data_IF_164148663995
#
_entry.id   IF_164148663995
#
_cell.length_a   1.000
_cell.length_b   1.000
_cell.length_c   1.000
_cell.angle_alpha   90.00
_cell.angle_beta   90.00
_cell.angle_gamma   90.00
#
_symmetry.space_group_name_H-M   'P 1'
#
loop_
_entity.id
_entity.type
_entity.pdbx_description
1 polymer ?
#
# COMPACT_ATOMS: atom_id res chain seq x y z
N UNK A 1 39.23 0.31 -3.38
CA UNK A 1 38.92 -0.58 -2.96
C UNK A 1 38.07 -0.36 -1.00
N UNK A 2 38.94 0.48 -0.53
CA UNK A 2 38.71 0.36 0.67
C UNK A 2 37.27 1.65 0.61
N UNK A 3 36.97 2.32 -0.20
CA UNK A 3 35.88 3.28 -0.21
C UNK A 3 34.39 2.47 -0.56
N UNK A 4 34.28 1.36 -1.31
CA UNK A 4 33.53 0.96 -1.50
C UNK A 4 32.87 -0.03 -0.66
N UNK A 5 33.90 -0.22 0.33
CA UNK A 5 33.80 -1.34 1.64
C UNK A 5 33.08 -0.30 2.72
N UNK A 6 32.63 1.15 2.71
CA UNK A 6 32.22 2.19 4.01
C UNK A 6 30.91 2.84 3.10
N UNK A 7 30.98 2.77 1.90
CA UNK A 7 29.72 3.80 1.14
C UNK A 7 28.68 3.41 2.11
N UNK A 8 27.74 2.39 1.97
CA UNK A 8 26.55 2.36 2.72
C UNK A 8 26.45 3.03 3.99
N UNK A 9 28.03 3.06 5.28
CA UNK A 9 28.47 3.32 6.41
C UNK A 9 28.05 5.74 6.23
N UNK A 10 28.86 5.55 5.44
CA UNK A 10 29.05 7.13 5.07
C UNK A 10 27.48 7.61 4.30
N UNK A 11 26.30 6.87 3.64
CA UNK A 11 25.00 7.02 3.52
C UNK A 11 23.74 7.50 4.60
N UNK A 12 24.39 6.31 5.73
CA UNK A 12 24.03 6.44 6.80
C UNK A 12 24.20 8.02 7.60
N UNK A 13 25.69 8.11 7.80
CA UNK A 13 25.74 9.68 8.23
C UNK A 13 25.21 10.79 7.18
N UNK A 14 25.59 10.22 6.02
CA UNK A 14 24.77 11.58 5.29
C UNK A 14 23.19 11.98 6.00
N UNK A 15 22.49 10.91 6.14
CA UNK A 15 20.98 10.88 6.44
C UNK A 15 21.37 11.46 7.83
N UNK A 16 21.92 10.70 8.77
CA UNK A 16 21.88 11.76 10.17
C UNK A 16 21.66 13.13 9.79
N UNK A 17 23.04 13.67 8.71
CA UNK A 17 23.34 15.05 8.55
C UNK A 17 22.23 16.03 8.27
N UNK A 18 21.53 15.39 7.16
CA UNK A 18 20.04 15.74 6.68
C UNK A 18 18.98 15.66 7.33
N UNK A 19 18.96 14.87 9.01
CA UNK A 19 18.16 15.01 9.58
C UNK A 19 18.18 16.13 10.54
N UNK A 20 19.97 16.48 10.86
CA UNK A 20 20.37 17.79 11.94
C UNK A 20 19.73 19.16 11.34
N UNK A 21 20.32 18.84 10.08
CA UNK A 21 19.66 20.45 8.78
C UNK A 21 18.16 20.67 8.93
N UNK A 22 17.41 19.64 8.63
CA UNK A 22 16.57 19.34 9.36
C UNK A 22 15.29 19.70 10.25
N UNK A 23 16.23 19.80 11.51
CA UNK A 23 15.54 19.90 12.77
C UNK A 23 16.37 21.53 13.05
N UNK A 24 17.38 21.91 12.63
CA UNK A 24 17.86 23.27 13.00
C UNK A 24 16.99 24.47 11.68
N UNK A 25 16.51 23.68 10.86
CA UNK A 25 15.93 24.73 9.80
C UNK A 25 14.50 24.45 9.12
N UNK A 26 14.19 23.55 9.07
CA UNK A 26 13.08 23.25 8.41
C UNK A 26 11.54 23.82 9.35
N UNK A 27 11.40 23.48 10.25
CA UNK A 27 10.38 24.39 11.46
C UNK A 27 10.20 25.21 11.62
N UNK A 28 11.26 25.98 11.37
CA UNK A 28 11.40 27.88 11.57
C UNK A 28 10.52 27.80 9.59
N UNK A 29 11.17 27.12 8.51
CA UNK A 29 10.39 27.44 7.38
C UNK A 29 8.61 26.73 7.10
N UNK A 30 8.40 25.87 7.62
CA UNK A 30 7.17 24.81 7.93
C UNK A 30 6.59 26.32 8.74
N UNK A 31 6.62 27.53 10.23
CA UNK A 31 6.27 27.95 10.88
C UNK A 31 5.81 29.41 9.65
N UNK A 32 6.90 29.47 8.82
CA UNK A 32 7.02 30.87 7.95
C UNK A 32 5.87 30.23 7.02
N UNK A 33 6.36 29.50 6.15
CA UNK A 33 4.88 29.38 5.45
C UNK A 33 3.49 29.00 5.84
N UNK A 34 3.06 28.71 6.98
CA UNK A 34 1.80 28.60 7.53
C UNK A 34 1.48 30.29 8.19
N UNK A 35 1.87 31.37 8.80
CA UNK A 35 2.20 32.41 8.29
C UNK A 35 2.22 33.33 7.52
N UNK A 36 2.36 32.75 5.66
CA UNK A 36 2.52 33.46 5.12
C UNK A 36 4.13 34.11 4.34
N UNK A 37 4.80 33.94 5.56
CA UNK A 37 6.02 34.70 5.54
C UNK A 37 7.12 34.06 4.84
N UNK A 38 6.73 32.94 4.44
CA UNK A 38 7.87 31.69 3.60
C UNK A 38 8.65 32.27 2.44
N UNK A 39 9.67 32.35 2.21
CA UNK A 39 10.28 32.39 1.21
C UNK A 39 9.79 31.52 -0.16
N UNK A 40 10.08 32.09 -0.99
CA UNK A 40 9.08 31.87 -2.50
C UNK A 40 9.41 30.47 -2.96
N UNK A 41 10.85 30.17 -3.18
CA UNK A 41 11.50 28.86 -2.98
C UNK A 41 10.63 27.48 -2.55
N UNK A 42 10.69 28.16 -1.04
CA UNK A 42 9.63 26.89 -0.38
C UNK A 42 8.94 27.08 0.02
N UNK A 43 7.57 27.92 -0.53
CA UNK A 43 6.42 28.31 -0.82
C UNK A 43 5.99 27.44 -2.31
N UNK A 44 6.88 27.07 -2.89
CA UNK A 44 7.10 26.57 -4.57
C UNK A 44 7.09 25.16 -4.32
N UNK A 45 7.91 24.54 -3.62
CA UNK A 45 8.28 23.27 -2.90
C UNK A 45 7.28 23.04 -2.60
N UNK A 46 6.55 23.28 -1.43
CA UNK A 46 5.18 22.93 -0.59
C UNK A 46 3.98 22.89 -1.50
N UNK A 47 3.70 23.84 -2.40
CA UNK A 47 2.97 23.42 -3.04
C UNK A 47 2.73 22.82 -4.10
N UNK A 48 4.09 22.34 -4.36
CA UNK A 48 4.80 21.22 -5.36
C UNK A 48 4.21 19.63 -5.19
N UNK A 49 4.84 19.60 -3.80
CA UNK A 49 4.95 18.36 -2.84
C UNK A 49 3.95 17.85 -2.06
N UNK A 50 3.21 19.05 -1.90
CA UNK A 50 2.00 19.03 -0.64
C UNK A 50 1.06 19.88 -1.02
N UNK A 51 -0.02 19.95 -2.48
CA UNK A 51 -0.75 21.04 -3.20
C UNK A 51 -1.69 21.65 -1.98
N UNK A 52 -2.11 20.32 -1.26
CA UNK A 52 -3.47 20.47 0.02
C UNK A 52 -3.05 21.68 1.17
N UNK A 53 -1.72 21.82 1.71
CA UNK A 53 -1.38 22.41 2.71
C UNK A 53 -2.07 23.80 3.12
N UNK A 54 -2.46 24.85 1.48
CA UNK A 54 -3.28 25.84 1.58
C UNK A 54 -4.86 25.57 1.81
N UNK A 55 -5.34 24.21 1.92
CA UNK A 55 -6.90 24.08 2.45
C UNK A 55 -6.49 23.73 4.01
N UNK A 56 -5.40 22.85 4.09
CA UNK A 56 -5.39 22.04 5.48
C UNK A 56 -5.06 23.25 6.85
N UNK A 57 -4.51 24.20 6.65
CA UNK A 57 -3.70 25.25 7.45
C UNK A 57 -4.91 25.67 7.70
N UNK A 58 -5.93 26.25 7.24
CA UNK A 58 -7.34 27.07 7.68
C UNK A 58 -8.47 25.37 8.55
N UNK A 59 -7.79 24.18 8.86
CA UNK A 59 -8.55 23.12 9.29
C UNK A 59 -7.13 22.54 10.75
N UNK A 60 -6.12 22.43 10.74
CA UNK A 60 -4.95 22.09 11.76
C UNK A 60 -4.25 23.16 12.04
N UNK A 61 -3.73 22.85 13.30
CA UNK A 61 -2.35 24.11 13.84
C UNK A 61 -1.60 24.16 13.46
N UNK A 62 -0.70 24.79 13.28
CA UNK A 62 1.18 24.79 13.44
C UNK A 62 1.50 23.75 13.93
N UNK A 63 1.21 22.94 15.18
CA UNK A 63 2.04 22.01 15.62
C UNK A 63 1.23 20.28 14.98
N UNK A 64 0.19 20.56 14.50
CA UNK A 64 -0.05 19.53 13.77
C UNK A 64 0.54 19.38 12.56
N UNK A 65 1.06 20.46 11.60
CA UNK A 65 2.15 20.02 10.25
C UNK A 65 3.64 20.34 10.64
N UNK A 66 4.09 20.55 12.13
CA UNK A 66 5.59 20.22 12.48
C UNK A 66 5.63 19.00 12.87
N UNK A 67 5.10 18.10 13.87
CA UNK A 67 4.88 16.71 14.03
C UNK A 67 4.53 16.15 12.95
N UNK A 68 3.79 16.46 11.92
CA UNK A 68 3.52 15.44 10.64
C UNK A 68 4.80 15.75 9.69
N UNK A 69 5.09 16.59 9.92
CA UNK A 69 6.47 16.92 9.06
C UNK A 69 7.96 16.47 9.65
N UNK A 70 8.15 16.83 10.88
CA UNK A 70 9.07 15.79 11.82
C UNK A 70 8.35 14.12 12.02
N UNK A 71 7.61 13.49 11.35
CA UNK A 71 7.26 11.99 11.51
C UNK A 71 7.52 11.29 9.92
N UNK A 72 7.91 12.56 8.97
CA UNK A 72 7.69 12.29 7.64
C UNK A 72 9.08 11.95 7.55
N UNK A 73 10.25 13.10 8.15
CA UNK A 73 11.48 12.76 8.21
C UNK A 73 12.19 11.54 9.01
N UNK A 74 11.65 11.41 10.51
CA UNK A 74 12.38 10.51 10.80
C UNK A 74 12.17 9.07 10.01
N UNK A 75 10.98 8.87 10.04
CA UNK A 75 10.10 7.67 9.24
C UNK A 75 11.31 7.16 7.76
N UNK A 76 10.91 8.03 6.96
CA UNK A 76 12.13 8.22 6.11
C UNK A 76 14.24 8.38 6.64
N UNK A 77 14.17 8.57 7.37
CA UNK A 77 15.72 8.41 7.69
C UNK A 77 16.11 6.99 8.65
N UNK A 78 14.74 6.89 9.56
CA UNK A 78 15.04 5.36 9.69
C UNK A 78 15.02 3.90 9.00
N UNK A 79 14.03 4.53 7.68
CA UNK A 79 14.02 3.82 6.57
C UNK A 79 15.75 3.61 5.60
N UNK A 80 15.79 4.34 5.67
CA UNK A 80 16.76 4.30 5.07
C UNK A 80 18.60 4.11 5.49
N UNK A 81 18.39 4.43 7.05
CA UNK A 81 19.03 3.91 7.70
C UNK A 81 19.15 2.07 7.88
N UNK A 82 18.42 2.04 7.88
CA UNK A 82 17.62 0.19 8.10
C UNK A 82 18.35 -0.32 6.77
N UNK A 83 17.94 0.18 5.69
CA UNK A 83 18.04 -0.22 4.37
C UNK A 83 20.06 -0.50 4.05
N UNK A 84 20.67 0.59 4.24
CA UNK A 84 21.69 0.77 4.26
C UNK A 84 22.24 -0.25 4.88
N UNK A 85 21.90 -0.20 6.84
CA UNK A 85 22.12 -1.24 7.49
C UNK A 85 22.73 -2.60 6.64
N UNK A 86 20.86 -2.96 6.11
CA UNK A 86 20.81 -4.64 5.66
C UNK A 86 21.44 -4.38 4.15
N UNK A 87 21.95 -3.46 3.04
CA UNK A 87 23.02 -3.37 2.33
C UNK A 87 24.26 -3.91 2.69
N UNK A 88 24.45 -3.31 4.13
CA UNK A 88 26.37 -3.80 4.84
C UNK A 88 26.43 -4.53 5.22
N UNK A 89 25.10 -5.52 6.00
CA UNK A 89 25.47 -6.43 6.04
C UNK A 89 25.72 -7.54 5.05
N UNK A 90 24.82 -7.15 3.88
CA UNK A 90 23.87 -7.94 2.90
C UNK A 90 25.64 -8.56 2.21
N UNK A 91 26.89 -6.96 2.22
CA UNK A 91 27.62 -7.26 1.50
C UNK A 91 28.97 -7.54 2.15
N UNK A 92 28.67 -7.49 3.44
CA UNK A 92 30.24 -8.03 4.00
C UNK A 92 29.87 -9.82 4.94
N UNK A 93 28.72 -10.19 5.05
CA UNK A 93 28.65 -11.15 5.29
C UNK A 93 27.73 -12.56 5.10
N UNK A 94 29.21 -13.23 4.34
CA UNK A 94 28.87 -14.21 3.57
C UNK A 94 27.67 -15.20 4.02
N UNK A 95 27.23 -15.64 5.13
CA UNK A 95 26.31 -16.49 6.00
C UNK A 95 25.24 -15.64 5.40
N UNK A 96 25.02 -14.16 6.06
CA UNK A 96 23.46 -13.58 5.79
C UNK A 96 23.32 -13.39 4.34
N UNK A 97 23.93 -13.11 2.96
CA UNK A 97 23.93 -12.65 2.02
C UNK A 97 23.29 -14.28 1.33
N UNK A 98 24.24 -15.41 1.47
CA UNK A 98 23.26 -16.92 1.35
C UNK A 98 21.96 -16.75 2.03
N UNK A 99 22.17 -16.76 3.03
CA UNK A 99 20.50 -16.70 3.87
C UNK A 99 19.25 -15.81 3.23
N UNK A 100 19.95 -14.38 2.91
CA UNK A 100 18.74 -13.53 1.80
C UNK A 100 18.69 -14.52 0.55
N UNK A 101 19.81 -14.70 0.02
CA UNK A 101 19.37 -15.52 -1.53
C UNK A 101 19.17 -16.36 -1.51
N UNK A 102 19.01 -17.44 -0.02
CA UNK A 102 17.88 -18.37 -0.37
C UNK A 102 16.49 -18.50 -0.53
N UNK A 103 16.24 -16.98 0.57
CA UNK A 103 15.04 -16.23 0.90
C UNK A 103 14.58 -16.09 -0.17
N UNK A 104 15.13 -15.51 -1.17
CA UNK A 104 14.94 -14.76 -2.54
C UNK A 104 14.74 -16.09 -4.15
N UNK A 105 15.42 -16.86 -3.55
CA UNK A 105 15.65 -18.47 -4.43
C UNK A 105 14.69 -19.20 -3.88
N UNK A 106 13.58 -19.11 -3.17
CA UNK A 106 12.72 -19.64 -2.88
C UNK A 106 11.31 -20.09 -4.30
N UNK A 107 11.21 -21.63 -4.71
CA UNK A 107 10.53 -21.94 -5.73
C UNK A 107 9.33 -22.04 -5.94
N UNK A 108 8.24 -21.59 -6.63
CA UNK A 108 6.86 -21.42 -7.07
C UNK A 108 7.00 -22.72 -7.60
N UNK A 109 5.30 -23.47 -7.84
CA UNK A 109 4.94 -24.21 -9.48
C UNK A 109 4.43 -23.31 -9.88
N UNK A 110 4.44 -23.26 -11.41
CA UNK A 110 4.20 -22.44 -12.66
C UNK A 110 2.38 -22.42 -12.71
N UNK A 111 1.72 -23.45 -12.51
CA UNK A 111 0.27 -23.73 -12.55
C UNK A 111 -0.20 -22.97 -11.05
N UNK A 112 0.13 -22.92 -10.39
CA UNK A 112 -0.06 -22.09 -8.83
C UNK A 112 0.24 -20.74 -9.31
N UNK A 113 1.45 -20.34 -10.04
CA UNK A 113 1.78 -18.97 -10.21
C UNK A 113 0.65 -18.18 -11.37
N UNK A 114 0.05 -19.28 -12.59
CA UNK A 114 -0.97 -18.75 -13.65
C UNK A 114 -2.24 -18.87 -12.84
N UNK A 115 -2.68 -19.57 -12.02
CA UNK A 115 -4.09 -19.38 -11.28
C UNK A 115 -4.02 -17.98 -10.26
N UNK A 116 -2.70 -17.38 -9.46
CA UNK A 116 -2.86 -16.24 -8.76
C UNK A 116 -3.02 -15.65 -9.61
N UNK A 117 -2.40 -15.11 -10.61
CA UNK A 117 -2.74 -14.12 -12.29
C UNK A 117 -3.80 -14.37 -12.67
N UNK A 118 -4.66 -15.41 -12.94
CA UNK A 118 -5.94 -15.37 -13.01
C UNK A 118 -6.89 -15.28 -12.27
N UNK A 119 -6.65 -14.67 -10.88
CA UNK A 119 -7.85 -14.54 -9.41
C UNK A 119 -7.03 -13.19 -9.80
N UNK A 120 -6.12 -12.78 -9.74
CA UNK A 120 -5.66 -11.36 -9.21
C UNK A 120 -6.52 -10.66 -10.92
N UNK A 121 -6.35 -10.47 -12.07
CA UNK A 121 -6.70 -10.01 -13.39
C UNK A 121 -7.99 -9.84 -13.02
N UNK A 122 -8.75 -10.94 -12.52
CA UNK A 122 -10.63 -11.32 -12.31
C UNK A 122 -10.90 -10.34 -11.57
N UNK A 123 -9.76 -10.34 -10.59
CA UNK A 123 -10.28 -9.40 -9.33
C UNK A 123 -10.10 -7.81 -9.18
N UNK A 124 -9.07 -7.78 -10.44
CA UNK A 124 -9.21 -5.91 -11.29
C UNK A 124 -10.58 -5.88 -12.20
N UNK A 125 -11.33 -6.50 -12.56
CA UNK A 125 -11.96 -6.63 -13.74
C UNK A 125 -13.45 -6.28 -12.66
N UNK A 126 -13.35 -6.97 -11.76
CA UNK A 126 -14.43 -7.36 -10.71
C UNK A 126 -14.24 -6.05 -9.49
N UNK A 127 -13.17 -5.46 -9.17
CA UNK A 127 -12.88 -4.40 -8.27
C UNK A 127 -13.04 -2.89 -9.39
N UNK A 128 -12.86 -2.60 -10.11
CA UNK A 128 -13.36 -1.83 -11.27
C UNK A 128 -14.63 -1.79 -12.03
N UNK A 129 -15.14 -3.11 -11.88
CA UNK A 129 -16.41 -2.73 -12.53
C UNK A 129 -17.28 -1.33 -12.08
N UNK A 130 -17.28 -1.29 -10.96
CA UNK A 130 -18.24 -0.16 -10.39
C UNK A 130 -18.06 1.44 -10.99
N UNK A 131 -16.84 1.47 -11.37
CA UNK A 131 -16.04 2.97 -11.76
C UNK A 131 -16.69 3.48 -12.49
N UNK A 132 -17.41 2.74 -13.18
CA UNK A 132 -18.44 3.88 -14.26
C UNK A 132 -19.38 4.65 -13.22
N UNK A 133 -19.83 4.48 -12.42
CA UNK A 133 -21.07 4.76 -11.54
C UNK A 133 -20.31 5.88 -10.47
N UNK A 134 -19.17 5.80 -10.19
CA UNK A 134 -18.24 6.59 -9.51
C UNK A 134 -17.62 8.22 -10.47
N UNK A 135 -17.45 7.45 -11.77
CA UNK A 135 -17.67 8.55 -12.95
C UNK A 135 -18.38 9.28 -13.19
N UNK A 136 -20.04 9.03 -13.04
CA UNK A 136 -20.77 9.92 -13.18
C UNK A 136 -21.21 10.33 -12.03
N UNK A 137 -21.19 10.00 -10.75
CA UNK A 137 -21.11 11.02 -9.47
C UNK A 137 -19.64 12.05 -9.71
N UNK A 138 -18.24 11.52 -10.41
CA UNK A 138 -17.61 12.61 -10.55
C UNK A 138 -17.84 13.82 -11.49
N UNK A 139 -18.69 13.45 -12.23
CA UNK A 139 -18.72 14.19 -13.83
C UNK A 139 -19.68 15.47 -13.09
N UNK A 140 -20.49 15.29 -12.36
CA UNK A 140 -20.88 16.25 -11.31
C UNK A 140 -20.81 17.53 -10.88
N UNK A 141 -19.33 17.02 -10.41
CA UNK A 141 -18.71 17.87 -9.53
C UNK A 141 -16.70 17.87 -10.85
N UNK A 142 -16.98 18.14 -11.65
CA UNK A 142 -15.98 17.75 -12.61
C UNK A 142 -15.16 19.42 -12.45
N UNK A 143 -15.72 19.99 -12.16
CA UNK A 143 -15.37 21.42 -12.10
C UNK A 143 -14.16 21.72 -10.58
N UNK A 144 -14.23 20.84 -10.05
CA UNK A 144 -12.85 20.46 -9.23
C UNK A 144 -11.74 19.31 -9.24
N UNK A 145 -11.76 18.96 -10.62
CA UNK A 145 -10.88 18.23 -11.04
C UNK A 145 -9.63 18.47 -11.41
N UNK A 146 -8.76 18.30 -10.73
CA UNK A 146 -7.25 19.13 -10.96
C UNK A 146 -6.31 17.71 -10.92
N UNK A 147 -5.93 17.56 -11.68
CA UNK A 147 -4.84 16.67 -12.35
C UNK A 147 -3.63 16.31 -11.36
N UNK A 148 -3.43 14.78 -10.73
CA UNK A 148 -2.21 14.84 -9.90
C UNK A 148 -1.21 14.26 -10.89
N UNK A 149 -0.03 14.23 -10.05
CA UNK A 149 1.16 13.22 -10.40
C UNK A 149 1.53 14.12 -12.39
N UNK A 150 2.09 12.65 -12.77
CA UNK A 150 1.69 12.42 -13.95
C UNK A 150 1.16 12.70 -14.97
N UNK A 151 -0.21 12.53 -14.61
CA UNK A 151 -1.56 13.46 -15.40
C UNK A 151 -1.33 15.45 -15.36
N UNK A 152 -0.51 15.52 -14.14
CA UNK A 152 -0.53 17.05 -14.67
C UNK A 152 1.10 17.50 -15.30
N UNK A 153 1.71 16.51 -15.58
CA UNK A 153 3.05 16.82 -16.52
C UNK A 153 2.49 16.47 -18.16
N UNK A 154 1.39 15.68 -18.25
CA UNK A 154 0.47 15.40 -19.48
C UNK A 154 -0.79 16.55 -19.98
N UNK A 155 -0.83 18.04 -18.75
CA UNK A 155 -2.11 18.53 -19.18
C UNK A 155 -3.22 17.77 -19.03
N UNK A 156 -3.32 16.78 -18.53
CA UNK A 156 -4.68 15.91 -18.61
C UNK A 156 -5.53 16.50 -18.21
N UNK A 157 -6.78 16.80 -18.74
CA UNK A 157 -8.33 17.45 -18.42
C UNK A 157 -8.95 16.30 -17.90
N UNK A 158 -10.61 16.89 -17.90
CA UNK A 158 -11.19 16.19 -16.96
C UNK A 158 -11.80 14.94 -18.61
N UNK A 159 -11.66 14.02 -18.54
CA UNK A 159 -11.79 12.78 -19.77
C UNK A 159 -13.73 13.40 -20.21
N UNK A 160 -13.67 12.67 -21.20
CA UNK A 160 -15.26 13.13 -21.52
C UNK A 160 -15.80 11.50 -21.55
N UNK A 161 -17.01 11.23 -21.69
CA UNK A 161 -17.35 9.76 -20.83
C UNK A 161 -17.18 8.78 -22.14
N UNK A 162 -17.09 8.76 -23.13
CA UNK A 162 -16.66 8.02 -24.18
C UNK A 162 -15.12 7.65 -24.13
N UNK A 163 -13.99 8.84 -24.14
CA UNK A 163 -12.84 8.43 -23.41
C UNK A 163 -12.89 7.48 -22.20
N UNK A 164 -13.40 7.81 -21.85
CA UNK A 164 -13.14 6.81 -20.45
C UNK A 164 -13.91 5.73 -20.13
N UNK A 165 -14.82 5.25 -21.15
CA UNK A 165 -15.67 4.11 -21.32
C UNK A 165 -14.62 3.63 -22.10
N UNK A 166 -13.84 3.91 -23.12
CA UNK A 166 -13.20 3.47 -24.16
C UNK A 166 -11.71 2.84 -23.17
N UNK A 167 -11.03 3.39 -22.41
CA UNK A 167 -9.56 3.36 -21.68
C UNK A 167 -10.38 2.01 -20.45
N UNK A 168 -11.61 2.59 -20.04
CA UNK A 168 -12.42 1.30 -19.11
C UNK A 168 -12.29 0.16 -19.85
N UNK A 169 -12.91 -0.31 -20.94
CA UNK A 169 -13.60 -1.40 -21.41
C UNK A 169 -12.06 -1.87 -22.37
N UNK A 170 -10.69 -1.20 -22.21
CA UNK A 170 -9.29 -1.42 -23.05
C UNK A 170 -8.55 -2.32 -21.56
N UNK A 171 -8.87 -1.66 -20.55
CA UNK A 171 -8.50 -2.21 -19.03
C UNK A 171 -8.85 -3.97 -18.80
N UNK A 172 -10.37 -3.35 -18.90
CA UNK A 172 -11.06 -4.82 -18.96
C UNK A 172 -10.82 -6.19 -19.80
N UNK A 173 -10.69 -5.44 -21.18
CA UNK A 173 -9.80 -6.59 -22.27
C UNK A 173 -8.82 -7.20 -22.43
N UNK A 174 -7.83 -6.09 -22.03
CA UNK A 174 -6.30 -6.76 -21.26
C UNK A 174 -6.79 -7.61 -20.52
N UNK A 175 -7.32 -7.46 -19.51
CA UNK A 175 -7.20 -8.68 -18.12
C UNK A 175 -7.86 -9.94 -18.66
N UNK A 176 -8.84 -9.46 -19.86
CA UNK A 176 -9.48 -11.18 -20.42
C UNK A 176 -7.99 -11.55 -20.94
N UNK A 177 -7.65 -11.02 -21.95
CA UNK A 177 -6.45 -11.43 -22.52
C UNK A 177 -5.16 -12.01 -21.84
N UNK A 178 -5.35 -11.52 -20.85
CA UNK A 178 -4.62 -12.05 -19.61
C UNK A 178 -5.38 -13.26 -18.91
N UNK A 179 -5.75 -13.58 -18.66
CA UNK A 179 -6.66 -14.64 -18.47
C UNK A 179 -6.95 -15.93 -19.40
N UNK A 180 -6.67 -15.32 -20.54
CA UNK A 180 -6.68 -16.30 -21.13
C UNK A 180 -5.29 -16.57 -21.90
N UNK A 181 -4.37 -16.16 -21.64
CA UNK A 181 -2.56 -15.91 -21.64
C UNK A 181 -2.54 -15.42 -22.93
N UNK A 182 -2.87 -14.71 -23.88
CA UNK A 182 -3.07 -14.24 -25.02
C UNK A 182 -1.26 -13.08 -24.47
N UNK A 183 -0.04 -13.18 -25.14
CA UNK A 183 0.63 -12.14 -24.84
C UNK A 183 0.68 -11.30 -23.68
N UNK A 184 0.52 -12.30 -22.16
CA UNK A 184 0.32 -11.99 -21.30
C UNK A 184 0.95 -10.97 -20.29
N UNK A 185 3.03 -11.16 -20.79
CA UNK A 185 3.60 -9.97 -20.48
C UNK A 185 3.47 -8.65 -20.86
N UNK A 186 3.39 -8.22 -21.86
CA UNK A 186 3.21 -7.08 -23.14
C UNK A 186 1.36 -6.65 -22.60
N UNK A 187 0.46 -7.81 -21.85
CA UNK A 187 -0.94 -7.41 -21.63
C UNK A 187 -1.12 -6.55 -20.41
N UNK A 188 -0.24 -7.38 -19.45
CA UNK A 188 -0.15 -6.81 -18.20
C UNK A 188 0.81 -5.57 -17.61
N UNK A 189 1.65 -5.19 -18.68
CA UNK A 189 2.70 -3.72 -18.93
C UNK A 189 1.32 -3.08 -18.83
N UNK A 190 0.54 -3.12 -20.14
CA UNK A 190 -0.21 -2.43 -20.20
C UNK A 190 -1.75 -2.03 -19.49
N UNK A 191 -2.13 -3.19 -18.97
CA UNK A 191 -3.12 -3.06 -17.81
C UNK A 191 -2.19 -2.67 -16.58
N UNK A 192 -1.27 -2.90 -15.87
CA UNK A 192 -0.93 -2.09 -15.16
C UNK A 192 -0.95 -0.46 -15.22
N UNK A 193 -0.51 0.08 -16.70
CA UNK A 193 -0.38 0.93 -16.98
C UNK A 193 -1.75 2.46 -17.02
N UNK A 194 -2.65 1.26 -17.13
CA UNK A 194 -3.88 1.66 -17.41
C UNK A 194 -4.72 1.87 -16.19
N UNK A 195 -4.35 1.36 -15.31
CA UNK A 195 -4.99 0.73 -14.27
C UNK A 195 -4.20 2.25 -13.60
N UNK A 196 -3.48 2.58 -12.86
CA UNK A 196 -2.36 3.08 -12.48
C UNK A 196 -3.12 4.76 -12.71
N UNK A 197 -3.64 4.94 -14.65
CA UNK A 197 -3.74 5.98 -14.80
C UNK A 197 -5.53 6.35 -14.43
N UNK A 198 -6.07 5.70 -14.40
CA UNK A 198 -7.32 5.46 -14.46
C UNK A 198 -7.41 5.62 -12.71
N UNK A 199 -6.44 5.20 -11.94
CA UNK A 199 -7.15 5.64 -10.30
C UNK A 199 -6.48 6.66 -9.84
N UNK A 200 -5.14 7.19 -10.98
CA UNK A 200 -4.87 8.95 -10.67
C UNK A 200 -6.01 10.08 -11.18
N UNK A 201 -6.58 9.66 -12.07
CA UNK A 201 -7.56 10.18 -12.71
C UNK A 201 -8.52 10.26 -11.13
N UNK A 202 -9.36 9.32 -10.94
CA UNK A 202 -9.93 9.51 -9.53
C UNK A 202 -9.55 10.02 -8.62
N UNK A 203 -8.10 10.49 -8.27
CA UNK A 203 -7.78 11.14 -7.11
C UNK A 203 -7.10 12.67 -7.25
N UNK A 204 -7.42 13.05 -8.57
CA UNK A 204 -7.38 14.16 -9.07
C UNK A 204 -8.64 15.31 -8.55
N UNK A 205 -9.03 14.59 -7.68
CA UNK A 205 -10.44 15.69 -7.12
C UNK A 205 -9.88 16.12 -5.79
N UNK A 206 -9.11 15.58 -5.48
CA UNK A 206 -8.16 16.21 -4.28
C UNK A 206 -8.70 14.65 -3.13
N UNK A 207 -9.25 14.16 -3.36
CA UNK A 207 -9.63 12.71 -2.25
C UNK A 207 -8.47 11.85 -2.83
N UNK A 208 -7.92 11.51 -1.80
CA UNK A 208 -6.60 10.40 -1.53
C UNK A 208 -7.30 9.27 -0.48
N UNK A 209 -8.14 8.50 -1.89
CA UNK A 209 -7.93 7.06 -1.45
C UNK A 209 -7.63 6.41 -1.07
N UNK A 210 -7.51 5.22 0.19
CA UNK A 210 -6.59 4.09 0.22
C UNK A 210 -7.23 2.74 -0.04
N UNK A 211 -8.56 2.77 -0.86
CA UNK A 211 -9.21 1.64 -0.78
C UNK A 211 -8.41 0.50 -2.15
N UNK A 212 -7.76 1.28 -3.14
CA UNK A 212 -7.23 0.61 -4.30
C UNK A 212 -5.69 0.62 -4.10
N UNK A 213 -4.87 1.18 -3.26
CA UNK A 213 -3.63 1.21 -2.85
C UNK A 213 -3.27 -0.19 -2.80
N UNK A 214 -3.86 -1.23 -1.92
CA UNK A 214 -3.08 -2.88 -2.30
C UNK A 214 -2.92 -3.22 -3.66
N UNK A 215 -4.03 -3.06 -4.16
CA UNK A 215 -4.25 -3.36 -5.80
C UNK A 215 -3.71 -2.41 -6.58
N UNK A 216 -3.06 -1.01 -6.74
CA UNK A 216 -1.80 -0.27 -7.12
C UNK A 216 -0.54 -1.14 -7.22
N UNK A 217 -0.08 -1.51 -5.67
CA UNK A 217 1.19 -1.79 -6.21
C UNK A 217 1.55 -2.69 -6.41
N UNK A 218 0.05 -4.03 -6.04
CA UNK A 218 0.29 -5.13 -6.95
C UNK A 218 0.19 -5.13 -8.19
N UNK A 219 -0.36 -4.58 -8.80
CA UNK A 219 -0.74 -4.00 -10.34
C UNK A 219 0.84 -3.69 -10.97
N UNK A 220 1.32 -3.06 -10.58
CA UNK A 220 2.56 -2.31 -10.94
C UNK A 220 3.97 -3.19 -11.07
N UNK A 221 3.68 -4.45 -10.15
CA UNK A 221 4.74 -5.49 -10.10
C UNK A 221 4.23 -7.00 -10.40
N UNK A 222 2.70 -7.07 -10.71
CA UNK A 222 2.27 -8.38 -11.42
C UNK A 222 3.03 -8.19 -13.33
N UNK A 223 3.33 -7.45 -13.68
CA UNK A 223 4.10 -8.17 -14.87
C UNK A 223 5.36 -8.35 -14.65
N UNK A 224 5.80 -8.20 -13.30
CA UNK A 224 7.42 -9.06 -13.39
C UNK A 224 7.32 -10.23 -13.22
N UNK A 225 5.92 -10.69 -12.62
CA UNK A 225 5.58 -12.41 -11.82
C UNK A 225 5.27 -12.99 -13.55
N UNK A 226 4.77 -11.97 -14.07
CA UNK A 226 3.94 -12.47 -15.26
C UNK A 226 5.23 -12.94 -16.36
N UNK A 227 5.99 -12.30 -16.22
CA UNK A 227 7.58 -12.47 -16.84
C UNK A 227 8.25 -13.15 -16.48
N UNK A 228 8.05 -13.56 -15.14
CA UNK A 228 8.87 -14.45 -14.45
C UNK A 228 8.20 -16.04 -15.22
N UNK A 229 7.04 -16.18 -15.46
CA UNK A 229 6.14 -17.28 -15.56
C UNK A 229 6.34 -17.36 -16.98
N UNK A 230 6.70 -16.25 -17.80
CA UNK A 230 6.51 -16.88 -19.21
C UNK A 230 7.95 -17.33 -19.43
N UNK A 231 9.26 -16.43 -18.93
CA UNK A 231 10.35 -16.99 -19.71
C UNK A 231 11.05 -17.65 -18.63
N UNK A 232 10.74 -18.47 -17.49
CA UNK A 232 11.52 -19.59 -16.70
C UNK A 232 10.91 -20.88 -16.87
N UNK A 233 11.45 -21.91 -16.53
CA UNK A 233 10.93 -23.20 -16.15
C UNK A 233 10.21 -23.73 -15.39
N UNK A 234 9.73 -24.44 -14.90
CA UNK A 234 8.76 -25.35 -14.48
C UNK A 234 8.70 -24.68 -13.06
N UNK A 235 9.86 -24.65 -12.63
CA UNK A 235 10.24 -23.83 -11.03
C UNK A 235 10.43 -22.43 -11.52
N UNK A 236 9.81 -21.49 -11.05
CA UNK A 236 9.89 -20.18 -11.05
C UNK A 236 10.18 -19.51 -9.36
N UNK A 237 11.40 -18.73 -9.66
CA UNK A 237 11.46 -17.76 -8.86
C UNK A 237 10.60 -17.06 -7.73
N UNK A 238 10.04 -17.17 -6.74
CA UNK A 238 9.16 -16.52 -6.19
C UNK A 238 9.38 -14.95 -6.42
N UNK A 239 10.53 -14.35 -6.71
CA UNK A 239 10.88 -12.46 -6.53
C UNK A 239 10.16 -11.88 -6.84
N UNK A 240 9.23 -12.03 -7.65
CA UNK A 240 8.07 -10.94 -8.23
C UNK A 240 7.01 -11.06 -7.04
N UNK A 241 6.05 -11.95 -6.76
CA UNK A 241 5.47 -12.61 -5.73
C UNK A 241 6.22 -12.12 -4.09
N UNK A 242 7.52 -12.40 -3.52
CA UNK A 242 7.81 -11.54 -2.59
C UNK A 242 8.10 -10.48 -2.54
N UNK A 243 8.28 -9.42 -3.66
CA UNK A 243 8.29 -7.96 -3.67
C UNK A 243 6.64 -7.27 -3.75
N UNK A 244 5.88 -8.12 -4.59
CA UNK A 244 3.96 -7.92 -3.97
C UNK A 244 3.88 -7.77 -2.33
N UNK A 245 4.35 -9.26 -2.00
CA UNK A 245 3.85 -9.76 -0.45
C UNK A 245 4.83 -8.53 0.27
N UNK A 246 5.71 -8.19 0.01
CA UNK A 246 6.85 -7.39 0.92
C UNK A 246 5.99 -5.96 0.65
N UNK A 247 5.84 -5.45 -0.26
CA UNK A 247 5.07 -3.73 -0.35
C UNK A 247 3.90 -4.10 0.28
N UNK A 248 2.76 -4.88 -0.03
CA UNK A 248 1.68 -5.19 0.73
C UNK A 248 2.10 -5.33 2.20
N UNK A 249 2.61 -5.85 2.99
CA UNK A 249 3.20 -5.58 4.41
C UNK A 249 3.36 -4.55 4.52
N UNK A 250 4.69 -3.94 4.03
CA UNK A 250 5.22 -2.77 4.19
C UNK A 250 4.01 -1.30 4.42
N UNK A 251 2.65 -1.41 3.63
CA UNK A 251 1.82 -0.65 3.61
C UNK A 251 1.17 -0.81 5.35
N UNK A 252 0.98 -1.72 5.77
CA UNK A 252 0.63 -2.16 7.29
C UNK A 252 1.22 -1.65 8.06
N UNK A 253 2.57 -1.91 8.19
CA UNK A 253 3.45 -1.69 9.29
C UNK A 253 3.67 -0.18 8.79
N UNK A 254 3.55 0.84 7.86
CA UNK A 254 3.68 2.51 7.73
C UNK A 254 2.27 2.59 8.41
N UNK A 255 1.20 2.05 8.39
CA UNK A 255 0.09 2.16 9.22
C UNK A 255 0.13 1.77 10.46
N UNK A 256 0.53 1.27 10.72
CA UNK A 256 0.73 1.18 12.26
C UNK A 256 1.85 1.97 13.02
N UNK A 257 2.93 1.88 11.95
CA UNK A 257 3.90 2.91 12.98
C UNK A 257 3.36 4.86 12.55
N UNK A 258 2.83 4.66 11.61
CA UNK A 258 1.80 6.42 11.92
C UNK A 258 0.98 6.52 12.90
N UNK A 259 0.38 5.54 13.26
CA UNK A 259 -0.58 5.46 14.57
C UNK A 259 0.66 5.99 15.30
N UNK A 260 1.52 5.25 15.67
CA UNK A 260 2.38 5.13 16.93
C UNK A 260 3.16 6.22 17.18
N UNK A 261 3.73 6.79 15.49
CA UNK A 261 4.40 7.76 15.82
C UNK A 261 3.75 9.41 15.95
N UNK A 262 2.22 9.55 15.62
CA UNK A 262 1.68 10.63 15.74
C UNK A 262 0.96 10.94 16.93
N UNK A 263 0.01 9.56 17.42
CA UNK A 263 -0.49 10.03 18.76
C UNK A 263 0.54 9.39 20.12
N UNK A 264 1.04 8.56 19.63
CA UNK A 264 1.85 7.93 20.54
C UNK A 264 0.89 7.16 21.73
N UNK A 265 0.95 6.85 22.87
CA UNK A 265 0.28 6.27 23.87
C UNK A 265 -1.14 6.44 23.70
N UNK A 266 -1.33 7.70 23.12
CA UNK A 266 -2.93 7.67 23.11
C UNK A 266 -3.82 7.11 22.00
N UNK A 267 -3.19 6.64 20.90
CA UNK A 267 -4.39 5.69 20.45
C UNK A 267 -4.61 4.22 21.54
N UNK A 268 -3.78 4.19 22.48
CA UNK A 268 -4.68 2.85 23.39
C UNK A 268 -5.58 3.65 24.22
N UNK A 269 -6.13 4.58 24.25
CA UNK A 269 -7.11 5.44 24.98
C UNK A 269 -8.41 5.11 23.92
N UNK A 270 -9.59 4.83 25.47
CA UNK A 270 -10.64 3.76 24.41
C UNK A 270 -11.31 5.00 23.90
N UNK A 271 -11.13 6.15 24.50
CA UNK A 271 -11.94 7.35 23.75
C UNK A 271 -11.22 7.59 22.00
N UNK A 272 -10.54 7.00 21.72
CA UNK A 272 -9.78 7.27 20.22
C UNK A 272 -10.76 6.65 19.40
N UNK A 273 -10.76 5.17 19.99
CA UNK A 273 -11.74 4.00 18.82
C UNK A 273 -13.38 4.86 19.06
N UNK A 274 -13.95 5.04 20.36
CA UNK A 274 -15.08 5.45 20.90
C UNK A 274 -15.64 6.96 19.64
N UNK A 275 -14.63 7.70 20.00
CA UNK A 275 -14.95 9.03 19.08
C UNK A 275 -15.14 8.63 17.66
N UNK A 276 -14.57 7.38 16.93
CA UNK A 276 -14.55 7.00 15.31
C UNK A 276 -15.62 6.34 15.10
N UNK A 277 -16.05 5.35 16.32
CA UNK A 277 -17.07 4.53 16.33
C UNK A 277 -18.58 5.41 16.40
N UNK A 278 -18.56 6.65 16.91
CA UNK A 278 -19.51 7.30 17.28
C UNK A 278 -19.65 8.72 16.31
N UNK A 279 -18.57 8.70 15.51
CA UNK A 279 -19.06 9.42 14.47
C UNK A 279 -19.28 8.91 12.98
N UNK A 280 -18.99 8.04 13.07
CA UNK A 280 -20.09 6.78 11.95
C UNK A 280 -21.06 6.71 11.93
N UNK A 281 -21.17 6.67 13.06
CA UNK A 281 -23.04 6.39 13.51
C UNK A 281 -23.40 4.56 13.10
N UNK A 282 -22.61 4.07 12.94
CA UNK A 282 -22.73 2.65 12.49
C UNK A 282 -23.66 1.68 13.87
N UNK A 283 -24.58 1.12 13.81
CA UNK A 283 -25.12 0.75 15.05
C UNK A 283 -24.62 -0.50 15.90
N UNK A 284 -24.02 -1.06 15.28
CA UNK A 284 -23.02 -2.57 15.83
C UNK A 284 -21.49 -0.83 16.80
N UNK A 285 -21.38 -0.34 15.97
CA UNK A 285 -20.15 0.70 16.47
C UNK A 285 -20.78 1.23 17.77
N UNK A 286 -21.78 2.06 17.96
CA UNK A 286 -22.64 2.67 18.71
C UNK A 286 -22.56 1.77 20.17
N UNK A 287 -23.55 0.19 19.55
CA UNK A 287 -22.64 -0.34 20.69
C UNK A 287 -21.64 -0.73 21.60
N UNK A 288 -20.83 -1.02 20.70
CA UNK A 288 -19.30 -1.38 20.72
C UNK A 288 -18.76 -0.14 21.48
N UNK A 289 -18.72 1.12 21.22
CA UNK A 289 -18.39 2.27 22.23
C UNK A 289 -18.93 2.35 23.38
N UNK A 290 -20.01 1.74 24.15
CA UNK A 290 -20.53 1.52 25.53
C UNK A 290 -19.28 0.76 26.46
N UNK A 291 -18.40 -0.08 25.70
CA UNK A 291 -17.40 -0.52 26.49
C UNK A 291 -15.73 -0.71 26.05
N UNK A 292 -15.56 0.40 27.24
CA UNK A 292 -14.01 1.18 26.86
C UNK A 292 -13.44 0.38 26.63
N UNK A 293 -13.03 -0.53 27.47
CA UNK A 293 -11.95 -1.87 28.06
C UNK A 293 -11.88 -2.80 26.60
N UNK A 294 -12.92 -3.02 26.12
CA UNK A 294 -13.34 -3.58 24.64
C UNK A 294 -12.59 -2.59 23.65
N UNK A 295 -12.96 -1.35 23.22
CA UNK A 295 -12.17 -0.84 22.59
C UNK A 295 -10.60 -0.81 22.83
N UNK A 296 -10.45 -0.56 23.67
CA UNK A 296 -8.88 -0.11 24.09
C UNK A 296 -7.93 -1.37 23.11
N UNK A 297 -8.76 -2.73 24.12
CA UNK A 297 -8.61 -4.35 23.49
C UNK A 297 -8.16 -4.35 22.77
N UNK A 298 -9.35 -3.71 21.18
CA UNK A 298 -9.59 -4.06 19.86
C UNK A 298 -8.49 -2.55 19.08
N UNK A 299 -8.01 -1.31 19.67
CA UNK A 299 -6.66 -0.73 19.39
C UNK A 299 -5.54 -1.14 19.74
N UNK A 300 -5.24 -2.34 21.19
CA UNK A 300 -3.96 -2.77 20.79
C UNK A 300 -3.92 -3.64 19.53
N UNK A 301 -4.99 -4.55 19.65
CA UNK A 301 -4.93 -5.74 18.40
C UNK A 301 -4.41 -5.17 17.09
N UNK A 302 -5.27 -4.11 16.75
CA UNK A 302 -4.98 -3.43 15.70
C UNK A 302 -3.90 -2.90 15.55
N UNK A 303 -3.06 -2.40 16.23
CA UNK A 303 -1.73 -1.97 16.23
C UNK A 303 -0.73 -3.01 16.15
N UNK A 304 -1.07 -4.04 17.29
CA UNK A 304 -0.05 -5.50 17.38
C UNK A 304 -0.47 -6.25 15.45
N UNK A 305 -1.31 -6.22 15.42
CA UNK A 305 -1.57 -6.93 13.97
C UNK A 305 -1.12 -6.30 12.82
N UNK A 306 -1.22 -4.52 12.85
CA UNK A 306 -0.13 -3.71 11.54
C UNK A 306 1.29 -3.80 11.68
N UNK A 307 1.95 -3.60 12.72
CA UNK A 307 3.16 -3.72 13.12
C UNK A 307 3.43 -5.05 12.59
N UNK A 308 3.34 -6.00 13.16
CA UNK A 308 3.24 -7.47 13.26
C UNK A 308 2.98 -8.37 11.65
N UNK A 309 2.46 -7.37 10.68
CA UNK A 309 2.00 -8.02 9.54
C UNK A 309 3.32 -8.40 8.73
N UNK A 310 4.19 -7.41 8.72
CA UNK A 310 5.43 -7.70 7.91
C UNK A 310 5.88 -9.16 8.14
N UNK A 311 5.91 -10.07 9.32
CA UNK A 311 6.35 -11.12 9.89
C UNK A 311 6.02 -12.32 9.01
N UNK A 312 4.58 -12.06 8.49
CA UNK A 312 3.85 -12.73 7.23
C UNK A 312 4.62 -13.37 5.98
N UNK A 313 5.83 -12.69 5.62
CA UNK A 313 6.59 -13.01 4.67
C UNK A 313 7.53 -13.56 5.33
N UNK A 314 8.17 -13.27 6.24
CA UNK A 314 9.27 -14.74 7.01
C UNK A 314 9.18 -15.53 7.65
N UNK A 315 7.95 -15.65 8.21
CA UNK A 315 7.51 -16.85 9.16
C UNK A 315 6.26 -17.15 8.27
N UNK A 316 6.27 -18.53 7.14
CA UNK A 316 5.07 -19.00 6.89
C UNK A 316 3.95 -19.69 7.72
N UNK A 317 4.37 -20.13 9.04
CA UNK A 317 3.93 -21.02 9.72
C UNK A 317 2.62 -19.62 10.30
N UNK A 318 2.82 -18.55 10.83
CA UNK A 318 2.00 -17.60 11.34
C UNK A 318 0.97 -17.06 9.99
N UNK A 319 0.86 -17.45 9.05
CA UNK A 319 0.64 -16.63 7.72
C UNK A 319 -1.01 -16.73 7.85
N UNK A 320 -1.57 -18.07 7.91
CA UNK A 320 -2.89 -18.14 7.88
C UNK A 320 -3.52 -17.36 9.29
N UNK A 321 -2.95 -17.34 10.27
CA UNK A 321 -3.57 -16.48 11.18
C UNK A 321 -3.66 -15.04 11.08
N UNK A 322 -2.50 -14.52 11.03
CA UNK A 322 -2.81 -12.90 9.89
C UNK A 322 -3.58 -12.75 9.09
N UNK A 323 -3.61 -13.37 7.68
CA UNK A 323 -4.85 -13.44 6.57
C UNK A 323 -6.01 -13.81 7.77
N UNK A 324 -6.62 -14.62 8.09
CA UNK A 324 -7.69 -14.35 9.31
C UNK A 324 -8.00 -13.09 9.92
N UNK A 325 -6.82 -12.69 10.59
CA UNK A 325 -6.48 -11.40 11.76
C UNK A 325 -7.41 -10.29 10.80
N UNK A 326 -6.83 -10.58 9.62
CA UNK A 326 -6.83 -9.04 8.34
C UNK A 326 -7.89 -9.29 7.66
N UNK A 327 -8.79 -10.02 7.43
CA UNK A 327 -10.27 -10.39 6.74
C UNK A 327 -11.00 -9.73 8.08
N UNK A 328 -10.73 -10.28 9.18
CA UNK A 328 -11.22 -9.94 10.58
C UNK A 328 -11.23 -8.06 10.76
N UNK A 329 -10.24 -7.76 10.66
CA UNK A 329 -9.71 -6.41 10.74
C UNK A 329 -10.48 -5.66 9.56
N UNK A 330 -10.59 -6.37 8.59
CA UNK A 330 -10.95 -5.42 7.87
C UNK A 330 -13.11 -5.08 8.08
N UNK A 331 -13.65 -6.68 8.43
CA UNK A 331 -14.88 -7.14 8.56
C UNK A 331 -15.36 -6.06 10.03
N UNK A 332 -14.39 -6.04 10.33
CA UNK A 332 -14.77 -4.89 11.87
C UNK A 332 -14.56 -3.61 11.43
N UNK A 333 -14.13 -3.06 10.61
CA UNK A 333 -13.65 -1.87 10.11
C UNK A 333 -15.33 -1.87 9.44
N UNK A 334 -15.93 -2.39 8.27
CA UNK A 334 -16.81 -2.25 7.67
C UNK A 334 -18.20 -2.23 8.63
N UNK A 335 -18.17 -3.44 9.90
CA UNK A 335 -19.40 -3.78 10.43
C UNK A 335 -19.15 -2.32 11.63
N UNK A 336 -18.38 -2.26 12.28
CA UNK A 336 -18.19 -1.03 13.29
C UNK A 336 -18.05 0.36 13.09
N UNK A 337 -17.65 0.60 11.98
CA UNK A 337 -17.60 1.61 11.76
C UNK A 337 -18.10 2.57 9.62
N UNK A 338 -18.72 1.49 9.42
CA UNK A 338 -19.33 1.54 8.18
C UNK A 338 -18.53 1.95 7.13
N UNK A 339 -17.04 1.51 7.45
CA UNK A 339 -15.88 2.28 6.47
C UNK A 339 -15.42 0.97 5.53
N UNK A 340 -15.28 1.40 3.90
CA UNK A 340 -14.73 0.16 3.23
C UNK A 340 -16.24 -0.61 2.84
N UNK A 341 -15.96 -1.65 2.93
CA UNK A 341 -17.07 -2.87 2.42
C UNK A 341 -16.54 -4.21 2.34
N UNK A 342 -17.70 -4.84 2.76
CA UNK A 342 -17.36 -6.47 2.21
C UNK A 342 -16.57 -7.32 1.61
N UNK A 343 -16.75 -6.56 0.49
CA UNK A 343 -15.74 -7.02 -0.86
C UNK A 343 -14.48 -6.20 -0.74
N UNK A 344 -13.60 -5.90 0.16
CA UNK A 344 -12.82 -4.81 -0.26
C UNK A 344 -11.80 -5.51 -0.91
N UNK A 345 -10.65 -4.54 -1.72
CA UNK A 345 -9.42 -4.86 -2.72
C UNK A 345 -8.36 -5.27 -1.56
N UNK A 346 -8.47 -4.90 -0.26
CA UNK A 346 -7.51 -5.32 0.60
C UNK A 346 -7.71 -6.44 1.39
N UNK A 347 -8.68 -6.83 1.59
CA UNK A 347 -9.04 -8.27 1.52
C UNK A 347 -8.71 -9.07 0.53
N UNK A 348 -8.83 -8.89 -0.75
CA UNK A 348 -8.70 -9.57 -2.22
C UNK A 348 -6.93 -9.71 -1.96
N UNK A 349 -6.29 -8.53 -1.95
CA UNK A 349 -4.88 -8.82 -1.57
C UNK A 349 -4.11 -10.11 -0.66
N UNK A 350 -4.82 -10.05 -0.16
CA UNK A 350 -4.28 -11.11 0.76
C UNK A 350 -4.20 -12.88 -0.56
N UNK A 351 -5.02 -12.89 -1.23
CA UNK A 351 -4.74 -13.93 -2.33
C UNK A 351 -2.76 -14.21 -2.55
N UNK A 352 -2.19 -12.79 -2.72
CA UNK A 352 -0.88 -13.03 -2.29
C UNK A 352 -0.03 -13.82 -1.54
N UNK A 353 -0.65 -14.45 0.01
CA UNK A 353 -0.29 -14.80 0.83
C UNK A 353 -0.61 -16.23 0.82
N UNK A 354 -1.38 -16.20 0.24
CA UNK A 354 -2.62 -17.90 0.13
C UNK A 354 -1.17 -19.08 -0.72
N UNK A 355 -0.71 -19.92 0.28
CA UNK A 355 -0.09 -20.98 0.07
C UNK A 355 -0.97 -22.03 -1.24
N UNK A 356 -0.78 -21.92 -2.41
CA UNK A 356 -1.82 -22.30 -3.37
C UNK A 356 -1.04 -23.71 -3.66
N UNK A 357 0.38 -24.20 -3.28
CA UNK A 357 0.33 -25.69 -3.74
C UNK A 357 -0.09 -26.67 -2.68
N UNK A 358 -0.53 -26.17 -1.32
CA UNK A 358 -0.80 -27.03 -0.08
C UNK A 358 -2.25 -27.10 -0.47
N UNK A 359 -2.92 -26.01 -1.11
CA UNK A 359 -4.12 -26.83 -1.58
C UNK A 359 -4.33 -27.42 -2.27
N UNK A 360 -3.83 -27.56 -3.27
CA UNK A 360 -4.00 -29.25 -4.47
C UNK A 360 -3.60 -30.40 -3.90
N UNK A 361 -2.99 -30.47 -2.94
CA UNK A 361 -2.40 -31.78 -2.26
C UNK A 361 -3.74 -32.12 -1.49
N UNK A 362 -4.39 -30.86 -0.74
CA UNK A 362 -5.51 -31.54 -0.08
C UNK A 362 -6.78 -31.85 -0.57
N UNK A 363 -7.58 -31.38 -1.86
CA UNK A 363 -8.26 -31.79 -2.72
C UNK A 363 -7.32 -32.49 -3.45
N UNK A 364 -6.32 -33.38 -3.38
CA UNK A 364 -6.13 -34.41 -4.03
C UNK A 364 -5.88 -35.94 -3.75
N UNK A 365 -5.66 -35.47 -2.25
CA UNK A 365 -5.79 -36.65 -1.02
C UNK A 365 -7.70 -37.04 -0.88
N UNK A 366 -8.08 -35.90 -0.86
CA UNK A 366 -9.45 -36.36 -0.63
C UNK A 366 -10.33 -37.27 -1.69
N UNK A 367 -9.44 -37.00 -3.02
CA UNK A 367 -9.80 -38.32 -3.98
C UNK A 367 -9.08 -39.30 -4.11
N UNK A 368 -8.27 -39.54 -3.32
CA UNK A 368 -7.40 -40.93 -3.14
C UNK A 368 -7.95 -41.78 -2.10
N UNK A 369 -8.58 -41.38 -1.12
CA UNK A 369 -9.03 -42.51 -0.03
C UNK A 369 -10.28 -43.31 0.06
N UNK A 370 -11.15 -42.61 -1.49
CA UNK A 370 -12.45 -43.83 -1.33
C UNK A 370 -12.21 -44.85 -2.98
N UNK A 371 -11.02 -45.66 -2.79
CA UNK A 371 -11.02 -46.29 -4.07
C UNK A 371 -10.94 -47.77 -3.16
#
# INVERSE_FOLDING_TARGET
MLLKNYIYLILIFVFFGVLSVYFLFVPNLIAEIFAGEAPVWFTHLIHTIYPRFEVEKNRFSLDFFLNKANQVVIRLTLFNSLLFTFLFFYERNNKFRHQINNFFRQKAEKSNLRFLCILFYTGIIFFTAGWYQDYENLQKIAVFYQPISFLKLFGTKFLPIFTFWFLMGLLHFLCLLLIFNVRPFLCSCLAAVLFVFLQAFFYSFEKIDHTYTTLTYASLLMPFLVWEIQFFSEQISKQALLGIQLTLSWAYLQAGLEKLLVSGWQWFQPETLQFHLLTHQAPAGIWLARYGFLCMTLQFLVIAFELGFVLVVFFPKIRYVFIISGVLFHLGTYIFLNVGGWLSPWIFAYIFFVDWQGLDLFLTRKNGENV
#
